data_IF_190353623451
#
_entry.id   IF_190353623451
#
_cell.length_a   1.000
_cell.length_b   1.000
_cell.length_c   1.000
_cell.angle_alpha   90.00
_cell.angle_beta   90.00
_cell.angle_gamma   90.00
#
_symmetry.space_group_name_H-M   'P 1'
#
loop_
_entity.id
_entity.type
_entity.pdbx_description
1 polymer ?
#
# COMPACT_ATOMS: atom_id res chain seq x y z
N UNK A 1 17.70 1.47 -0.46
CA UNK A 1 16.49 0.85 -1.08
C UNK A 1 15.98 1.58 -2.22
N UNK A 2 15.21 1.10 -3.36
CA UNK A 2 13.95 1.05 -4.09
C UNK A 2 12.87 0.25 -3.97
N UNK A 3 11.90 0.90 -4.61
CA UNK A 3 10.72 -0.35 -4.94
C UNK A 3 10.18 0.60 -6.12
N UNK A 4 9.56 -0.96 -7.19
CA UNK A 4 8.72 -0.21 -8.50
C UNK A 4 7.65 -1.28 -8.70
N UNK A 5 6.80 -0.91 -9.25
CA UNK A 5 5.56 -1.56 -9.79
C UNK A 5 6.14 -2.53 -10.36
N UNK A 6 5.65 -3.64 -9.91
CA UNK A 6 5.77 -5.49 -10.47
C UNK A 6 4.61 -5.68 -10.95
N UNK A 7 3.78 -5.00 -11.39
CA UNK A 7 2.45 -5.97 -12.01
C UNK A 7 2.53 -4.84 -13.62
N UNK A 8 1.48 -5.67 -14.87
CA UNK A 8 1.71 -5.26 -15.66
C UNK A 8 1.00 -4.17 -16.11
N UNK A 9 -0.22 -4.05 -15.35
CA UNK A 9 -1.32 -3.31 -15.10
C UNK A 9 -1.01 -1.45 -14.68
N UNK A 10 -0.17 -1.80 -13.70
CA UNK A 10 0.61 -0.75 -12.69
C UNK A 10 1.38 -0.30 -13.38
N UNK A 11 1.31 1.02 -14.04
CA UNK A 11 2.32 1.84 -14.60
C UNK A 11 2.94 3.07 -13.83
N UNK A 12 1.86 3.43 -12.47
CA UNK A 12 2.43 4.64 -12.07
C UNK A 12 1.75 6.39 -12.73
N UNK A 13 1.08 6.00 -13.91
CA UNK A 13 0.76 7.57 -14.63
C UNK A 13 -0.24 7.50 -14.21
N UNK A 14 -1.56 6.32 -14.66
CA UNK A 14 -3.12 6.64 -13.99
C UNK A 14 -3.49 5.21 -13.13
N UNK A 15 -4.54 5.44 -12.22
CA UNK A 15 -4.69 4.33 -11.84
C UNK A 15 -5.29 3.39 -13.20
N UNK A 16 -5.50 2.03 -13.14
CA UNK A 16 -5.70 1.18 -13.86
C UNK A 16 -7.43 0.52 -14.05
N UNK A 17 -8.02 0.84 -15.32
CA UNK A 17 -9.27 0.39 -15.01
C UNK A 17 -9.76 -0.69 -14.36
N UNK A 18 -10.65 -0.31 -13.10
CA UNK A 18 -11.34 -1.75 -12.42
C UNK A 18 -10.77 -1.79 -11.13
N UNK A 19 -9.24 -1.20 -10.99
CA UNK A 19 -8.46 -1.22 -9.66
C UNK A 19 -9.16 -0.02 -8.80
N UNK A 20 -10.17 1.11 -8.83
CA UNK A 20 -11.06 1.74 -8.39
C UNK A 20 -11.68 1.35 -7.48
N UNK A 21 -12.20 2.37 -6.15
CA UNK A 21 -13.04 1.39 -5.18
C UNK A 21 -14.49 0.79 -5.70
N UNK A 22 -15.27 0.15 -5.09
CA UNK A 22 -16.53 -0.28 -5.59
C UNK A 22 -17.46 0.39 -5.38
N UNK A 23 -17.75 1.78 -4.79
CA UNK A 23 -18.65 2.83 -5.07
C UNK A 23 -18.21 3.43 -6.60
N UNK A 24 -17.13 2.95 -7.01
CA UNK A 24 -17.26 3.75 -8.56
C UNK A 24 -16.93 2.17 -9.19
N UNK A 25 -17.68 1.49 -9.03
CA UNK A 25 -17.55 -0.17 -9.97
C UNK A 25 -16.24 -1.07 -10.28
N UNK A 26 -15.08 -0.45 -9.33
CA UNK A 26 -14.31 -1.14 -9.33
C UNK A 26 -14.34 -2.55 -7.80
N UNK A 27 -12.99 -3.25 -8.36
CA UNK A 27 -12.45 -4.21 -7.46
C UNK A 27 -10.98 -4.01 -7.20
N UNK A 28 -10.85 -3.23 -6.72
CA UNK A 28 -9.39 -2.99 -7.01
C UNK A 28 -8.35 -3.75 -5.59
N UNK A 29 -7.05 -3.62 -6.03
CA UNK A 29 -6.16 -4.52 -5.25
C UNK A 29 -5.23 -3.37 -5.16
N UNK A 30 -4.29 -3.62 -3.88
CA UNK A 30 -3.14 -3.00 -4.24
C UNK A 30 -2.00 -3.66 -4.93
N UNK A 31 -1.19 -3.02 -5.73
CA UNK A 31 -0.14 -3.25 -6.56
C UNK A 31 0.86 -4.28 -6.20
N UNK A 32 1.05 -4.93 -7.02
CA UNK A 32 2.31 -5.90 -6.67
C UNK A 32 3.81 -4.73 -6.37
N UNK A 33 4.58 -4.97 -5.96
CA UNK A 33 5.77 -4.19 -5.58
C UNK A 33 6.81 -4.63 -5.71
N UNK A 34 8.00 -4.59 -6.21
CA UNK A 34 9.32 -5.21 -6.24
C UNK A 34 10.19 -4.29 -5.06
N UNK A 35 10.74 -4.54 -4.21
CA UNK A 35 11.77 -4.00 -2.95
C UNK A 35 12.94 -4.07 -3.30
N UNK A 36 14.11 -3.87 -3.55
CA UNK A 36 15.65 -4.54 -3.67
C UNK A 36 16.16 -3.26 -2.58
N UNK A 37 17.48 -3.68 -2.51
CA UNK A 37 18.33 -3.09 -1.44
C UNK A 37 17.88 -3.00 -0.45
N UNK A 38 17.05 -3.32 0.59
CA UNK A 38 16.49 -4.09 1.83
C UNK A 38 17.22 -3.73 2.84
N UNK A 39 16.93 -2.62 3.50
CA UNK A 39 18.52 -2.84 4.88
C UNK A 39 18.37 -3.78 5.74
N UNK A 40 19.42 -4.81 6.27
CA UNK A 40 19.88 -5.45 7.02
C UNK A 40 19.25 -5.38 8.81
N UNK A 41 18.62 -4.29 9.13
CA UNK A 41 17.95 -4.16 10.39
C UNK A 41 16.16 -4.41 10.25
N UNK A 42 16.00 -4.70 9.12
CA UNK A 42 14.56 -5.26 8.32
C UNK A 42 13.86 -6.37 8.93
N UNK A 43 12.70 -6.34 9.72
CA UNK A 43 12.04 -7.54 9.55
C UNK A 43 10.66 -7.82 8.78
N UNK A 44 10.33 -6.22 8.14
CA UNK A 44 9.13 -6.08 7.64
C UNK A 44 9.22 -4.93 6.58
N UNK A 45 8.15 -5.15 5.44
CA UNK A 45 7.91 -3.44 4.54
C UNK A 45 6.51 -3.31 5.11
N UNK A 46 6.57 -1.83 5.02
CA UNK A 46 5.49 -1.65 5.62
C UNK A 46 4.71 -0.60 4.40
N UNK A 47 3.65 -0.43 3.51
CA UNK A 47 3.15 -0.08 2.64
C UNK A 47 1.71 1.30 3.18
N UNK A 48 2.22 2.00 3.17
CA UNK A 48 1.26 3.47 3.33
C UNK A 48 0.56 3.92 2.06
N UNK A 49 -0.84 3.57 2.05
CA UNK A 49 -1.34 3.88 0.48
C UNK A 49 -1.96 5.22 0.69
N UNK A 50 -1.67 6.66 0.02
CA UNK A 50 -2.23 7.90 0.11
C UNK A 50 -3.22 8.45 -1.01
N UNK A 51 -3.81 8.82 -1.13
CA UNK A 51 -4.24 10.23 -1.42
C UNK A 51 -3.61 11.34 -1.48
N UNK A 52 -2.81 12.06 -2.16
CA UNK A 52 -1.96 12.75 -1.51
C UNK A 52 -2.14 14.26 -1.60
N UNK A 53 -3.55 14.70 -2.91
CA UNK A 53 -4.46 15.59 -3.34
C UNK A 53 -5.48 15.53 -2.27
N UNK A 54 -6.09 14.86 -1.36
CA UNK A 54 -7.03 14.92 -0.41
C UNK A 54 -6.38 15.07 1.11
N UNK A 55 -6.00 15.78 1.70
CA UNK A 55 -5.81 15.85 2.89
C UNK A 55 -5.78 14.81 3.96
N UNK A 56 -7.68 14.12 4.29
CA UNK A 56 -7.96 13.69 4.95
C UNK A 56 -7.60 11.94 4.76
N UNK A 57 -7.08 11.88 3.52
CA UNK A 57 -7.04 10.32 2.94
C UNK A 57 -5.04 10.19 2.69
N UNK A 58 -4.49 11.17 2.79
CA UNK A 58 -2.96 11.38 2.57
C UNK A 58 -2.16 10.61 3.87
N UNK A 59 -1.04 10.68 3.91
CA UNK A 59 -0.39 9.51 4.92
C UNK A 59 -0.65 8.57 5.48
N UNK A 60 -1.29 7.62 4.46
CA UNK A 60 -1.49 6.63 4.34
C UNK A 60 -3.11 6.17 5.09
N UNK A 61 -3.64 7.02 4.28
CA UNK A 61 -5.44 7.34 4.41
C UNK A 61 -5.72 6.45 3.76
N UNK A 62 -5.61 5.74 3.07
CA UNK A 62 -6.08 4.47 2.20
C UNK A 62 -5.72 3.16 2.72
N UNK A 63 -5.27 3.14 3.54
CA UNK A 63 -4.28 1.71 4.61
C UNK A 63 -3.05 1.80 4.39
N UNK A 64 -2.45 1.11 5.97
CA UNK A 64 -0.79 1.17 6.00
C UNK A 64 -1.08 -0.57 6.31
N UNK A 65 -0.27 -0.99 5.31
CA UNK A 65 -0.14 -2.78 5.49
C UNK A 65 0.85 -3.37 5.65
N UNK A 66 1.49 -4.14 6.50
CA UNK A 66 2.61 -4.67 6.88
C UNK A 66 2.86 -5.80 6.07
N UNK A 67 4.30 -6.22 5.88
CA UNK A 67 4.48 -7.62 5.06
C UNK A 67 5.87 -8.29 6.00
N UNK A 68 5.93 -9.74 6.27
CA UNK A 68 6.82 -10.18 7.04
C UNK A 68 8.12 -10.54 6.17
N UNK A 69 9.23 -10.05 5.96
CA UNK A 69 10.29 -10.67 5.58
C UNK A 69 11.24 -11.30 6.39
N UNK A 70 12.32 -12.19 5.70
CA UNK A 70 13.37 -12.94 6.59
C UNK A 70 14.43 -11.83 7.26
N UNK A 71 14.91 -11.84 8.11
CA UNK A 71 15.72 -11.13 8.92
C UNK A 71 17.37 -11.12 8.13
N UNK A 72 17.26 -11.27 6.40
CA UNK A 72 18.72 -11.49 5.98
C UNK A 72 18.30 -10.77 4.50
N UNK A 73 16.80 -10.69 3.57
CA UNK A 73 16.27 -10.80 2.60
C UNK A 73 16.58 -8.94 2.13
N UNK A 74 17.59 -9.22 0.72
CA UNK A 74 17.70 -7.91 0.55
C UNK A 74 16.81 -8.13 -0.64
N UNK A 75 16.01 -8.24 -0.97
CA UNK A 75 14.59 -7.91 -2.01
C UNK A 75 13.75 -8.88 -1.59
N UNK A 76 12.57 -8.50 -1.99
CA UNK A 76 11.40 -9.00 -1.78
C UNK A 76 10.69 -8.50 -3.14
N UNK A 77 9.38 -9.67 -3.73
CA UNK A 77 8.50 -8.85 -4.06
C UNK A 77 7.05 -8.68 -3.27
N UNK A 78 6.29 -8.05 -3.46
CA UNK A 78 5.11 -7.72 -2.39
C UNK A 78 4.08 -8.24 -2.99
N UNK A 79 3.09 -9.28 -3.08
CA UNK A 79 1.86 -9.57 -3.05
C UNK A 79 0.75 -8.90 -3.22
N UNK A 80 -0.14 -8.69 -4.34
CA UNK A 80 -1.39 -7.71 -4.17
C UNK A 80 -2.28 -8.18 -3.45
N UNK A 81 -2.38 -7.10 -2.67
CA UNK A 81 -3.89 -7.56 -1.59
C UNK A 81 -5.00 -6.98 -2.12
N UNK A 82 -6.34 -7.56 -1.46
CA UNK A 82 -8.01 -7.38 -2.27
C UNK A 82 -8.06 -5.81 -1.41
N UNK A 83 -8.65 -4.89 -1.89
CA UNK A 83 -9.15 -4.16 -0.93
C UNK A 83 -10.56 -4.66 -0.50
N UNK A 84 -10.92 -3.62 0.69
CA UNK A 84 -11.98 -4.00 0.83
C UNK A 84 -12.36 -5.02 1.71
N UNK A 85 -11.67 -5.63 2.10
CA UNK A 85 -11.25 -6.91 3.16
C UNK A 85 -10.63 -6.67 4.12
N UNK A 86 -10.77 -7.02 5.18
CA UNK A 86 -9.64 -7.24 6.69
C UNK A 86 -8.99 -9.12 6.50
N UNK A 87 -9.77 -9.78 5.56
CA UNK A 87 -8.89 -11.07 5.74
C UNK A 87 -7.36 -10.97 4.68
N UNK A 88 -6.73 -10.50 5.58
CA UNK A 88 -5.22 -10.63 4.71
C UNK A 88 -4.43 -11.94 4.45
N UNK A 89 -3.53 -12.09 3.41
CA UNK A 89 -2.56 -13.61 3.65
C UNK A 89 -1.61 -13.71 4.86
N UNK A 90 -1.25 -14.86 5.08
CA UNK A 90 -0.56 -14.91 6.60
C UNK A 90 0.49 -13.89 6.37
N UNK A 91 1.26 -14.04 5.97
CA UNK A 91 2.79 -13.06 6.12
C UNK A 91 1.82 -11.57 5.77
N UNK A 92 1.24 -11.26 6.02
CA UNK A 92 0.36 -9.80 5.86
C UNK A 92 -0.05 -9.54 7.54
N UNK A 93 -0.06 -8.03 7.80
CA UNK A 93 -0.51 -7.49 8.79
C UNK A 93 -1.11 -5.78 9.11
N UNK A 94 -2.10 -5.90 9.60
CA UNK A 94 -2.82 -4.65 9.56
C UNK A 94 -1.97 -3.69 10.18
N UNK A 95 -1.33 -2.18 9.78
CA UNK A 95 -0.99 -1.32 10.51
C UNK A 95 -1.53 -0.33 11.02
N UNK A 96 -2.35 0.01 10.05
CA UNK A 96 -3.73 0.87 10.11
C UNK A 96 -4.85 0.43 9.04
N UNK A 97 -5.90 0.48 9.17
CA UNK A 97 -6.91 0.37 8.52
C UNK A 97 -7.07 1.68 7.53
N UNK A 98 -7.74 1.59 6.85
CA UNK A 98 -8.22 2.89 5.75
C UNK A 98 -9.25 3.48 6.86
N UNK A 99 -9.27 5.31 6.15
CA UNK A 99 -9.76 5.91 7.45
C UNK A 99 -11.52 6.22 7.17
N UNK A 100 -11.65 5.84 5.58
CA UNK A 100 -13.09 6.06 5.33
C UNK A 100 -14.26 4.54 4.99
N UNK A 101 -14.20 4.36 6.24
CA UNK A 101 -14.95 2.82 6.12
C UNK A 101 -16.25 3.25 6.09
N UNK A 102 -17.06 4.23 5.77
CA UNK A 102 -19.05 4.62 5.68
C UNK A 102 -18.32 5.34 4.29
N UNK A 103 -17.63 5.48 3.42
CA UNK A 103 -17.74 6.46 2.19
C UNK A 103 -17.78 5.03 1.32
N UNK A 104 -16.82 3.62 1.15
CA UNK A 104 -17.41 2.32 0.95
C UNK A 104 -17.32 1.34 1.29
N UNK A 105 -17.24 0.34 1.15
CA UNK A 105 -16.94 -1.03 2.18
C UNK A 105 -15.87 -1.25 2.55
N UNK A 106 -15.78 -1.00 4.27
CA UNK A 106 -14.53 -1.45 5.21
C UNK A 106 -13.90 -2.54 4.53
N UNK A 107 -12.22 -1.78 5.06
CA UNK A 107 -11.26 -3.16 4.95
C UNK A 107 -9.91 -2.61 5.27
N UNK A 108 -8.74 -3.33 5.46
CA UNK A 108 -7.66 -2.93 5.57
C UNK A 108 -7.05 -1.61 4.70
N UNK A 109 -6.96 -2.01 3.13
CA UNK A 109 -7.39 -1.17 2.05
C UNK A 109 -8.82 -0.56 1.45
N UNK A 110 -8.32 1.06 1.55
CA UNK A 110 -9.49 1.10 0.31
C UNK A 110 -8.75 1.72 -1.27
N UNK A 111 -8.81 1.32 -2.20
CA UNK A 111 -8.30 1.67 -3.56
C UNK A 111 -8.52 2.78 -3.88
N UNK A 112 -7.92 3.30 -4.80
CA UNK A 112 -8.65 5.32 -5.37
C UNK A 112 -10.32 5.31 -5.52
N UNK A 113 -10.70 6.37 -4.83
CA UNK A 113 -11.92 6.22 -4.40
C UNK A 113 -12.44 7.74 -4.45
N UNK A 114 -11.84 8.46 -5.52
CA UNK A 114 -11.94 9.73 -5.79
C UNK A 114 -13.23 10.03 -6.95
N UNK A 115 -13.31 9.08 -7.56
CA UNK A 115 -14.22 9.16 -8.61
C UNK A 115 -14.05 10.07 -9.77
N UNK A 116 -12.83 9.78 -10.18
CA UNK A 116 -12.18 9.90 -11.58
C UNK A 116 -12.56 11.91 -11.36
N UNK A 117 -11.61 12.48 -10.32
CA UNK A 117 -11.60 13.57 -9.76
C UNK A 117 -10.21 14.12 -10.11
N UNK A 118 -9.23 13.46 -10.83
CA UNK A 118 -7.81 13.39 -10.69
C UNK A 118 -6.46 13.60 -9.50
N UNK A 119 -7.43 12.86 -8.48
CA UNK A 119 -6.42 12.69 -7.42
C UNK A 119 -5.32 11.97 -7.57
N UNK A 120 -4.24 12.33 -6.76
CA UNK A 120 -2.62 11.57 -7.13
C UNK A 120 -2.66 10.63 -6.20
N UNK A 121 -2.46 9.74 -6.34
CA UNK A 121 -2.20 8.18 -5.47
C UNK A 121 -1.14 8.04 -5.35
N UNK A 122 -0.31 7.23 -4.40
CA UNK A 122 0.99 6.96 -4.25
C UNK A 122 1.36 6.29 -2.99
N UNK A 123 1.98 5.18 -3.14
CA UNK A 123 2.79 4.17 -1.95
C UNK A 123 3.76 4.89 -1.49
N UNK A 124 3.94 5.02 -0.01
CA UNK A 124 5.25 5.29 0.62
C UNK A 124 5.75 3.55 0.59
N UNK A 125 6.50 3.09 0.72
CA UNK A 125 7.02 1.40 0.99
C UNK A 125 8.17 2.06 1.99
N UNK A 126 8.35 1.67 3.08
CA UNK A 126 8.72 1.46 4.22
C UNK A 126 9.41 0.13 4.67
N UNK A 127 11.17 -0.19 4.73
CA UNK A 127 11.40 -1.12 5.69
C UNK A 127 11.60 -0.65 7.02
N UNK A 128 10.99 -1.22 7.59
CA UNK A 128 11.00 -1.31 8.89
C UNK A 128 11.29 -2.37 10.07
N UNK A 129 11.65 -2.17 11.46
CA UNK A 129 12.13 -3.08 12.38
C UNK A 129 10.41 -2.83 12.85
N UNK A 130 9.92 -4.18 13.27
CA UNK A 130 8.79 -4.78 13.91
C UNK A 130 9.04 -5.39 15.51
N UNK A 131 8.75 -5.27 16.27
CA UNK A 131 9.10 -5.75 17.59
C UNK A 131 7.34 -5.63 18.32
N UNK A 132 7.46 -6.58 18.94
CA UNK A 132 6.12 -7.05 19.93
C UNK A 132 4.49 -6.71 19.17
N UNK A 133 4.75 -7.27 17.97
CA UNK A 133 3.41 -6.79 17.05
C UNK A 133 3.67 -5.39 16.43
N UNK A 134 4.72 -4.41 16.51
CA UNK A 134 4.28 -3.24 16.45
C UNK A 134 5.73 -2.83 15.58
N UNK A 135 5.25 -1.65 14.64
CA UNK A 135 6.30 -0.81 14.04
C UNK A 135 7.39 -0.38 15.52
N UNK A 136 8.16 -0.65 15.33
CA UNK A 136 9.53 -0.03 16.40
C UNK A 136 10.08 0.91 15.63
N UNK A 137 10.99 0.72 14.75
CA UNK A 137 11.48 1.88 13.66
C UNK A 137 11.35 2.05 12.15
N UNK A 138 11.17 2.84 11.72
CA UNK A 138 11.91 3.15 10.53
C UNK A 138 12.90 3.08 9.94
N UNK A 139 13.25 2.65 9.15
CA UNK A 139 14.85 2.51 8.80
C UNK A 139 15.19 3.27 7.48
N UNK A 140 13.89 3.10 6.24
CA UNK A 140 13.88 3.40 5.16
C UNK A 140 12.90 3.95 5.14
N UNK A 141 12.47 4.37 3.81
CA UNK A 141 11.57 4.76 2.96
C UNK A 141 12.20 5.26 1.60
N UNK A 142 11.00 4.83 0.31
CA UNK A 142 10.93 5.37 -0.99
C UNK A 142 9.24 5.55 -1.27
N UNK A 143 9.05 6.80 -2.27
CA UNK A 143 7.30 6.46 -2.87
C UNK A 143 8.19 5.86 -3.87
N UNK A 144 6.31 5.39 -4.23
CA UNK A 144 5.99 5.14 -5.59
C UNK A 144 4.60 5.59 -6.02
N UNK A 145 4.86 6.23 -7.39
CA UNK A 145 3.65 6.64 -7.70
C UNK A 145 2.67 5.70 -8.22
N UNK A 146 1.19 5.63 -7.38
CA UNK A 146 0.81 4.60 -8.35
C UNK A 146 -0.50 5.09 -9.82
N UNK A 147 -0.40 7.04 -9.51
CA UNK A 147 -0.98 6.87 -10.80
C UNK A 147 -2.30 8.59 -10.22
N UNK A 148 -2.90 8.50 -11.18
CA UNK A 148 -4.04 9.52 -11.52
C UNK A 148 -5.33 9.19 -11.26
N UNK A 149 -5.97 8.98 -10.65
CA UNK A 149 -7.80 8.59 -10.20
C UNK A 149 -8.72 9.99 -10.45
#
# INVERSE_FOLDING_TARGET
>A
MTATLADHIWKGDKIPDGQQCQKFGGQGTTPRIRVNNIPKASNAIVVEYSDTTYKAMDNGGHGKIGYHIDKRMTEVTIPPIKGHTFNLPESFFIVKPQQAPKWDKAGAYLPPCSGGKGNLYVAQVKAVHVSNGKVDKEIATVEVSLGVY
#
